data_IF_286204356149
#
_entry.id   IF_286204356149
#
_cell.length_a   1.000
_cell.length_b   1.000
_cell.length_c   1.000
_cell.angle_alpha   90.00
_cell.angle_beta   90.00
_cell.angle_gamma   90.00
#
_symmetry.space_group_name_H-M   'P 1'
#
loop_
_entity.id
_entity.type
_entity.pdbx_description
1 polymer ?
#
# COMPACT_ATOMS: atom_id res chain seq x y z
N UNK A 1 -6.60 -4.57 -20.74
CA UNK A 1 -7.65 -3.82 -20.10
C UNK A 1 -7.46 -3.46 -18.61
N UNK A 2 -8.07 -1.93 -18.54
CA UNK A 2 -7.84 -1.85 -17.19
C UNK A 2 -8.64 -2.05 -16.69
N UNK A 3 -8.97 -2.89 -15.67
CA UNK A 3 -10.14 -3.02 -14.38
C UNK A 3 -10.50 -2.13 -13.54
N UNK A 4 -11.59 -0.96 -13.71
CA UNK A 4 -11.72 -0.59 -12.22
C UNK A 4 -12.36 -1.01 -11.67
N UNK A 5 -12.33 -0.89 -10.12
CA UNK A 5 -12.86 -1.22 -8.85
C UNK A 5 -15.02 -0.73 -9.32
N UNK A 6 -15.21 -2.50 -9.14
CA UNK A 6 -16.60 -1.93 -9.32
C UNK A 6 -17.65 -1.33 -8.23
N UNK A 7 -18.08 -0.04 -8.54
CA UNK A 7 -18.70 0.23 -7.44
C UNK A 7 -19.11 -0.02 -6.47
N UNK A 8 -20.07 -1.43 -6.43
CA UNK A 8 -20.66 -2.26 -5.07
C UNK A 8 -19.71 -3.04 -4.36
N UNK A 9 -18.03 -2.68 -4.54
CA UNK A 9 -17.12 -3.54 -3.67
C UNK A 9 -17.43 -2.84 -2.58
N UNK A 10 -17.21 -1.19 -2.50
CA UNK A 10 -17.61 -0.08 -1.56
C UNK A 10 -18.74 0.01 -0.72
N UNK A 11 -19.80 -0.95 -1.46
CA UNK A 11 -21.39 -0.64 -0.74
C UNK A 11 -21.51 -1.00 0.65
N UNK A 12 -21.89 -0.16 1.25
CA UNK A 12 -22.24 -1.28 2.91
C UNK A 12 -23.17 -1.70 2.70
N UNK A 13 -24.19 -1.99 2.41
CA UNK A 13 -25.69 -2.50 2.03
C UNK A 13 -25.34 -4.00 0.98
N UNK A 14 -26.09 -4.89 0.98
CA UNK A 14 -26.09 -5.98 0.47
C UNK A 14 -26.37 -5.37 -0.95
N UNK A 15 -25.50 -5.67 -2.13
CA UNK A 15 -25.41 -5.65 -3.48
C UNK A 15 -25.80 -6.81 -4.17
N UNK A 16 -27.17 -7.06 -5.26
CA UNK A 16 -27.29 -8.34 -6.36
C UNK A 16 -26.18 -8.53 -6.50
N UNK A 17 -25.29 -7.85 -7.69
CA UNK A 17 -23.87 -8.15 -7.89
C UNK A 17 -22.88 -9.32 -7.28
N UNK A 18 -22.93 -9.04 -5.72
CA UNK A 18 -21.97 -9.45 -4.92
C UNK A 18 -22.84 -11.24 -4.66
N UNK A 19 -23.86 -10.77 -4.20
CA UNK A 19 -24.64 -12.23 -4.09
C UNK A 19 -24.88 -13.21 -5.57
N UNK A 20 -25.09 -12.80 -7.08
CA UNK A 20 -24.37 -13.78 -7.98
C UNK A 20 -22.92 -13.79 -7.68
N UNK A 21 -22.54 -13.19 -7.70
CA UNK A 21 -20.78 -13.29 -7.73
C UNK A 21 -20.60 -14.69 -6.47
N UNK A 22 -20.77 -14.25 -5.52
CA UNK A 22 -20.56 -14.96 -4.21
C UNK A 22 -20.06 -16.51 -4.24
N UNK A 23 -21.15 -17.43 -5.37
CA UNK A 23 -20.31 -18.89 -5.48
C UNK A 23 -19.67 -18.79 -6.14
N UNK A 24 -19.13 -18.01 -7.00
CA UNK A 24 -17.19 -17.76 -7.44
C UNK A 24 -16.20 -17.78 -6.41
N UNK A 25 -16.58 -16.93 -5.49
CA UNK A 25 -15.88 -16.56 -4.89
C UNK A 25 -15.12 -17.47 -3.72
N UNK A 26 -17.13 -18.23 -3.59
CA UNK A 26 -16.66 -19.39 -2.52
C UNK A 26 -15.69 -20.69 -2.77
N UNK A 27 -16.09 -20.75 -4.69
CA UNK A 27 -15.07 -21.70 -4.71
C UNK A 27 -13.62 -21.12 -4.61
N UNK A 28 -13.43 -20.04 -5.68
CA UNK A 28 -11.98 -19.37 -4.88
C UNK A 28 -11.38 -19.55 -3.65
N UNK A 29 -12.17 -19.58 -2.92
CA UNK A 29 -11.59 -19.22 -1.21
C UNK A 29 -11.46 -21.05 -1.17
N UNK A 30 -12.03 -22.00 -1.14
CA UNK A 30 -11.77 -23.38 -1.25
C UNK A 30 -10.37 -23.63 -1.42
N UNK A 31 -10.33 -22.80 -2.84
CA UNK A 31 -8.59 -23.73 -3.34
C UNK A 31 -7.46 -22.84 -2.99
N UNK A 32 -7.97 -21.70 -2.24
CA UNK A 32 -6.91 -21.16 -1.62
C UNK A 32 -6.62 -21.71 -0.14
N UNK A 33 -7.36 -22.15 0.34
CA UNK A 33 -7.42 -23.21 1.77
C UNK A 33 -6.86 -24.24 1.52
N UNK A 34 -7.07 -24.70 0.32
CA UNK A 34 -6.44 -26.14 0.00
C UNK A 34 -4.69 -25.58 -0.35
N UNK A 35 -4.47 -24.77 -0.96
CA UNK A 35 -3.01 -24.22 -1.36
C UNK A 35 -2.31 -24.43 -0.14
N UNK A 36 -3.12 -23.04 0.86
CA UNK A 36 -2.21 -23.08 1.94
C UNK A 36 -2.34 -24.32 2.68
N UNK A 37 -2.90 -25.22 3.16
CA UNK A 37 -2.90 -26.66 3.71
C UNK A 37 -1.85 -27.38 3.50
N UNK A 38 -1.67 -27.42 1.80
CA UNK A 38 -0.17 -28.43 1.86
C UNK A 38 0.96 -27.72 1.34
N UNK A 39 0.80 -25.98 1.50
CA UNK A 39 2.12 -25.28 1.26
C UNK A 39 2.74 -26.01 2.35
N UNK A 40 4.32 -26.28 2.22
CA UNK A 40 5.59 -26.72 3.30
C UNK A 40 5.94 -25.28 3.32
N UNK A 41 6.07 -24.13 4.79
CA UNK A 41 6.64 -23.35 4.77
C UNK A 41 7.89 -23.33 5.14
N UNK A 42 8.87 -22.80 4.50
CA UNK A 42 10.58 -22.42 4.44
C UNK A 42 10.76 -21.98 5.72
N UNK A 43 11.67 -22.45 6.74
CA UNK A 43 12.11 -21.30 7.37
C UNK A 43 13.74 -20.59 6.95
N UNK A 44 13.61 -19.60 6.99
CA UNK A 44 14.76 -18.62 6.26
C UNK A 44 15.86 -18.72 7.59
N UNK A 45 15.63 -19.02 8.22
CA UNK A 45 17.26 -19.06 9.56
C UNK A 45 16.97 -17.58 10.23
N UNK A 46 16.50 -16.38 9.34
CA UNK A 46 16.27 -15.19 10.26
C UNK A 46 14.96 -14.72 10.55
N UNK A 47 14.50 -13.78 11.38
CA UNK A 47 13.53 -13.24 11.67
C UNK A 47 12.44 -12.04 10.14
N UNK A 48 11.40 -12.64 9.42
CA UNK A 48 10.74 -12.37 9.15
C UNK A 48 9.27 -11.68 8.84
N UNK A 49 9.32 -10.08 9.22
CA UNK A 49 8.37 -9.55 9.54
C UNK A 49 7.59 -8.65 8.01
N UNK A 50 6.07 -9.46 8.43
CA UNK A 50 5.12 -9.50 6.77
C UNK A 50 4.65 -8.40 7.25
N UNK A 51 4.60 -7.55 6.01
CA UNK A 51 3.26 -6.10 5.64
C UNK A 51 2.99 -6.38 4.74
N UNK A 52 1.56 -6.80 4.90
CA UNK A 52 0.51 -6.97 3.95
C UNK A 52 -0.81 -6.03 4.31
N UNK A 53 -2.06 -6.51 2.85
CA UNK A 53 -3.27 -6.59 3.40
C UNK A 53 -4.15 -7.58 2.65
N UNK A 54 -5.65 -7.39 2.93
CA UNK A 54 -6.28 -8.08 2.26
C UNK A 54 -7.25 -7.23 1.36
N UNK A 55 -7.37 -6.19 1.58
CA UNK A 55 -7.89 -5.03 0.63
C UNK A 55 -7.23 -4.83 -0.69
N UNK A 56 -8.09 -4.96 -2.27
CA UNK A 56 -7.10 -5.14 -3.09
C UNK A 56 -7.11 -3.72 -3.49
N UNK A 57 -6.14 -2.82 -3.62
CA UNK A 57 -5.48 -1.23 -3.42
C UNK A 57 -4.59 -0.90 -2.57
N UNK A 58 -4.60 0.66 -2.44
CA UNK A 58 -3.62 1.12 -1.48
C UNK A 58 -4.01 0.52 -0.42
N UNK A 59 -3.45 0.62 0.49
CA UNK A 59 -3.97 0.67 2.10
C UNK A 59 -2.47 1.07 3.06
N UNK A 60 -1.50 1.53 1.87
CA UNK A 60 -0.44 2.12 3.07
C UNK A 60 0.90 0.96 3.31
N UNK A 61 0.64 0.21 2.75
CA UNK A 61 1.97 -0.82 2.75
C UNK A 61 3.43 -0.45 2.45
N UNK A 62 3.86 -0.21 1.71
CA UNK A 62 4.93 0.49 1.19
C UNK A 62 5.38 1.02 2.21
N UNK A 63 5.01 2.48 2.12
CA UNK A 63 5.34 3.37 3.28
C UNK A 63 5.80 3.17 4.73
N UNK A 64 4.46 1.79 5.11
CA UNK A 64 4.68 1.06 6.36
C UNK A 64 5.82 0.47 6.60
N UNK A 65 5.92 -0.28 5.39
CA UNK A 65 7.65 -1.32 5.39
C UNK A 65 9.02 -0.62 5.33
N UNK A 66 8.48 0.72 4.73
CA UNK A 66 9.94 1.80 5.23
C UNK A 66 10.21 1.89 6.01
N UNK A 67 8.62 2.41 6.81
CA UNK A 67 8.63 2.91 8.46
C UNK A 67 9.55 1.95 9.54
N UNK A 68 8.90 0.68 9.09
CA UNK A 68 9.38 -0.34 10.11
C UNK A 68 10.51 -0.63 9.32
N UNK A 69 11.01 -0.83 8.66
CA UNK A 69 12.50 -1.10 8.26
C UNK A 69 13.53 0.44 8.85
N UNK A 70 12.61 1.35 8.97
CA UNK A 70 13.67 2.59 9.58
C UNK A 70 13.94 2.58 11.27
N UNK A 71 12.60 2.02 11.64
CA UNK A 71 12.69 1.49 12.53
C UNK A 71 14.01 0.37 13.68
N UNK A 72 14.00 -0.45 13.11
CA UNK A 72 14.69 -1.49 12.92
C UNK A 72 15.55 -1.42 12.96
N UNK A 73 16.47 -0.34 11.87
CA UNK A 73 17.99 0.17 12.00
C UNK A 73 18.49 0.96 13.34
N UNK A 74 17.02 1.63 13.94
CA UNK A 74 17.08 2.32 14.99
C UNK A 74 17.48 1.65 16.08
N UNK A 75 16.78 0.42 16.38
CA UNK A 75 17.01 -0.87 17.07
C UNK A 75 18.71 -1.38 16.57
N UNK A 76 19.44 -0.80 15.54
CA UNK A 76 20.73 -1.51 16.09
C UNK A 76 20.42 -3.03 15.19
N UNK A 77 19.68 -2.85 13.69
CA UNK A 77 19.25 -4.13 13.61
C UNK A 77 19.93 -3.77 11.90
N UNK A 78 19.94 -4.74 11.13
CA UNK A 78 20.18 -4.56 9.77
C UNK A 78 19.46 -5.14 8.93
N UNK A 79 17.71 -4.30 8.27
CA UNK A 79 17.03 -5.03 7.80
C UNK A 79 16.85 -4.91 6.16
N UNK A 80 16.33 -6.38 5.96
CA UNK A 80 16.72 -5.82 4.18
C UNK A 80 14.72 -5.73 4.01
N UNK A 81 14.37 -4.74 2.83
CA UNK A 81 12.79 -5.08 2.44
C UNK A 81 12.70 -6.01 1.00
N UNK A 82 11.91 -6.87 1.18
CA UNK A 82 11.98 -7.90 0.32
C UNK A 82 10.47 -8.23 -0.28
N UNK A 83 10.93 -7.84 -1.83
CA UNK A 83 9.50 -7.77 -2.91
C UNK A 83 9.94 -8.64 -3.53
N UNK A 84 8.08 -9.33 -4.06
CA UNK A 84 8.19 -9.49 -5.43
C UNK A 84 8.14 -9.02 -6.36
N UNK A 85 9.08 -9.00 -7.41
CA UNK A 85 9.06 -8.01 -8.83
C UNK A 85 8.41 -8.74 -9.58
N UNK A 86 7.60 -7.45 -10.18
CA UNK A 86 6.55 -7.29 -10.85
C UNK A 86 6.95 -5.88 -11.55
N UNK A 87 6.88 -5.93 -13.16
CA UNK A 87 7.47 -5.01 -14.23
C UNK A 87 6.43 -3.50 -13.53
N UNK A 88 4.76 -3.91 -13.37
CA UNK A 88 3.97 -2.93 -13.14
C UNK A 88 4.58 -2.19 -11.60
N UNK A 89 5.30 -2.89 -10.89
CA UNK A 89 5.46 -1.93 -9.64
C UNK A 89 6.89 -1.16 -9.29
N UNK A 90 7.54 -1.21 -10.63
CA UNK A 90 8.60 -0.32 -10.42
C UNK A 90 8.85 0.76 -9.58
N UNK A 91 7.92 1.66 -9.47
CA UNK A 91 7.35 2.45 -8.70
C UNK A 91 7.70 2.44 -7.58
N UNK A 92 7.50 1.10 -6.75
CA UNK A 92 7.44 0.96 -5.27
C UNK A 92 8.68 0.81 -4.86
N UNK A 93 9.50 -0.43 -6.14
CA UNK A 93 10.99 -0.15 -6.30
C UNK A 93 11.65 0.72 -5.65
N UNK A 94 11.40 1.59 -6.76
CA UNK A 94 12.32 2.95 -6.22
C UNK A 94 11.92 3.94 -5.48
N UNK A 95 10.70 3.75 -5.24
CA UNK A 95 10.75 4.26 -3.58
C UNK A 95 11.38 3.85 -2.49
N UNK A 96 11.13 2.58 -2.40
CA UNK A 96 12.05 1.95 -1.62
C UNK A 96 13.66 1.94 -1.57
N UNK A 97 13.84 1.82 -2.59
CA UNK A 97 15.51 1.94 -3.18
C UNK A 97 15.91 3.45 -2.48
N UNK A 98 15.16 4.53 -2.85
CA UNK A 98 15.36 5.92 -2.65
C UNK A 98 15.50 6.21 -0.81
N UNK A 99 14.52 5.62 -0.62
CA UNK A 99 14.48 5.53 1.31
C UNK A 99 14.76 4.95 1.94
N UNK A 100 15.28 3.33 1.91
CA UNK A 100 16.13 3.17 2.71
C UNK A 100 17.23 2.07 2.29
N UNK A 101 17.49 2.05 0.87
CA UNK A 101 18.61 1.72 -0.23
C UNK A 101 18.66 -0.31 -0.03
N UNK A 102 18.21 -1.04 1.05
CA UNK A 102 18.04 -2.08 1.53
C UNK A 102 16.81 -2.86 0.44
N UNK A 103 16.56 -3.06 -0.35
CA UNK A 103 15.91 -3.66 -0.95
C UNK A 103 16.04 -4.79 -1.84
N UNK A 104 15.66 -6.20 -1.70
CA UNK A 104 15.67 -7.20 -2.71
C UNK A 104 14.23 -7.76 -3.55
N UNK A 105 14.79 -7.93 -4.81
CA UNK A 105 13.38 -8.00 -5.30
C UNK A 105 14.12 -9.20 -6.39
N UNK A 106 13.25 -10.48 -6.68
CA UNK A 106 13.25 -11.32 -7.48
C UNK A 106 11.79 -11.90 -7.96
N UNK A 107 11.68 -12.83 -8.87
CA UNK A 107 10.45 -13.33 -9.16
C UNK A 107 9.87 -14.27 -7.51
N UNK A 108 11.37 -14.29 -7.19
CA UNK A 108 10.61 -15.69 -5.84
C UNK A 108 11.03 -14.89 -4.35
N UNK A 109 9.99 -14.40 -3.72
CA UNK A 109 10.74 -13.74 -2.44
C UNK A 109 11.87 -14.90 -1.67
N UNK A 110 11.85 -16.40 -2.17
CA UNK A 110 12.97 -16.97 -0.99
C UNK A 110 14.03 -17.14 -2.11
N UNK A 111 14.28 -16.33 -3.27
CA UNK A 111 15.48 -15.85 -3.97
C UNK A 111 16.00 -14.56 -3.46
N UNK A 112 15.05 -13.79 -3.62
CA UNK A 112 15.25 -12.45 -2.83
C UNK A 112 15.38 -12.54 -1.35
N UNK A 113 15.34 -12.94 -0.42
CA UNK A 113 15.60 -13.47 0.67
C UNK A 113 17.37 -13.93 0.92
N UNK A 114 17.40 -15.33 0.37
CA UNK A 114 18.53 -15.56 0.45
C UNK A 114 19.92 -14.90 0.20
N UNK A 115 19.92 -13.67 -1.19
CA UNK A 115 20.44 -12.92 -1.57
C UNK A 115 20.54 -11.86 -0.33
N UNK A 116 19.71 -11.47 0.07
CA UNK A 116 19.51 -10.30 1.05
C UNK A 116 20.63 -11.43 2.09
N UNK A 117 20.20 -12.56 2.73
CA UNK A 117 21.25 -13.36 3.84
C UNK A 117 22.15 -13.05 3.81
N UNK A 118 22.55 -13.42 2.11
CA UNK A 118 23.84 -13.57 1.82
C UNK A 118 24.65 -12.32 1.89
N UNK A 119 24.31 -11.38 2.28
CA UNK A 119 25.17 -10.04 1.90
C UNK A 119 24.90 -9.50 3.48
N UNK A 120 24.76 -10.51 4.33
CA UNK A 120 25.01 -9.92 6.07
C UNK A 120 23.80 -9.37 6.68
N UNK A 121 22.34 -8.94 5.86
CA UNK A 121 20.94 -8.88 6.52
C UNK A 121 20.79 -10.11 7.95
N UNK A 122 20.10 -9.20 8.62
CA UNK A 122 19.30 -10.16 9.67
C UNK A 122 18.39 -10.02 10.21
N UNK A 123 17.21 -8.87 9.15
CA UNK A 123 16.06 -9.09 9.57
C UNK A 123 15.65 -8.94 8.37
N UNK A 124 14.45 -9.77 7.68
CA UNK A 124 13.59 -9.06 6.30
C UNK A 124 12.44 -8.78 7.03
N UNK A 125 11.58 -7.59 6.03
CA UNK A 125 10.69 -6.91 5.88
C UNK A 125 9.70 -7.27 4.59
N UNK A 126 9.05 -7.92 4.75
CA UNK A 126 8.46 -8.33 3.08
C UNK A 126 7.37 -7.42 3.26
N UNK A 127 7.25 -6.71 2.16
CA UNK A 127 6.76 -6.04 1.71
C UNK A 127 5.49 -6.20 0.52
N UNK A 128 4.21 -5.99 0.68
CA UNK A 128 3.03 -7.13 0.37
C UNK A 128 3.39 -8.67 0.12
N UNK A 129 3.56 -9.21 1.10
CA UNK A 129 4.30 -10.76 1.34
C UNK A 129 2.96 -11.54 2.02
N UNK A 130 1.77 -11.06 2.32
CA UNK A 130 0.53 -11.74 2.88
C UNK A 130 0.38 -13.01 2.35
N UNK A 131 -0.04 -13.17 1.11
CA UNK A 131 -0.38 -14.06 0.55
C UNK A 131 0.67 -15.11 0.11
N UNK A 132 2.24 -14.93 0.37
CA UNK A 132 2.83 -15.82 -0.08
C UNK A 132 3.04 -16.94 1.21
N UNK A 133 2.77 -17.62 1.21
CA UNK A 133 2.30 -19.17 2.01
C UNK A 133 3.20 -20.01 2.38
N UNK A 134 4.31 -20.17 1.56
CA UNK A 134 5.20 -21.11 1.47
C UNK A 134 6.41 -20.47 2.31
N UNK A 135 6.68 -19.21 2.66
CA UNK A 135 7.83 -18.66 4.07
C UNK A 135 7.21 -18.95 5.06
N UNK A 136 7.89 -19.02 5.87
CA UNK A 136 7.63 -18.92 8.05
C UNK A 136 7.85 -17.24 8.15
N UNK A 137 6.53 -16.79 8.48
CA UNK A 137 6.57 -15.68 9.14
C UNK A 137 6.46 -15.44 10.57
N UNK A 138 7.76 -14.63 11.13
CA UNK A 138 7.52 -15.11 12.67
C UNK A 138 6.60 -13.26 13.14
N UNK A 139 6.87 -12.39 12.98
CA UNK A 139 5.32 -11.40 12.53
C UNK A 139 4.42 -10.52 11.80
N UNK A 140 3.29 -11.00 11.75
CA UNK A 140 2.28 -10.58 10.60
C UNK A 140 1.57 -9.40 11.03
N UNK A 141 1.69 -8.40 10.19
CA UNK A 141 1.25 -7.07 10.45
C UNK A 141 0.23 -6.84 8.96
N UNK A 142 -0.84 -6.58 9.06
CA UNK A 142 -1.86 -6.24 8.58
C UNK A 142 -2.01 -4.58 8.08
N UNK A 143 -2.49 -4.26 7.19
CA UNK A 143 -2.83 -2.72 6.79
C UNK A 143 -4.14 -2.34 6.32
N UNK A 144 -5.06 -1.91 7.28
CA UNK A 144 -5.91 -1.62 6.18
C UNK A 144 -6.03 0.52 6.23
N UNK A 145 -7.11 0.68 5.13
CA UNK A 145 -7.26 2.40 5.30
C UNK A 145 -8.57 2.14 5.49
N UNK A 146 -8.68 3.67 6.54
CA UNK A 146 -9.58 3.59 7.51
C UNK A 146 -11.22 4.00 6.61
N UNK A 147 -10.90 4.93 5.13
CA UNK A 147 -11.83 5.29 4.56
C UNK A 147 -12.93 3.97 3.72
N UNK A 148 -12.19 2.93 3.05
CA UNK A 148 -11.93 1.94 2.92
C UNK A 148 -12.33 0.53 3.86
N UNK A 149 -11.33 0.68 4.24
CA UNK A 149 -11.56 -0.77 5.79
C UNK A 149 -11.57 -2.50 5.00
N UNK A 150 -13.15 -2.63 5.02
CA UNK A 150 -13.22 -4.64 4.27
C UNK A 150 -14.10 -4.34 2.94
N UNK A 151 -14.62 -3.17 2.74
CA UNK A 151 -15.65 -2.76 1.94
C UNK A 151 -16.92 -3.43 2.32
N UNK A 152 -17.55 -4.24 0.89
CA UNK A 152 -18.48 -4.96 1.66
C UNK A 152 -18.51 -6.00 2.26
N UNK A 153 -16.97 -6.08 2.51
CA UNK A 153 -16.66 -7.85 3.43
C UNK A 153 -16.48 -8.75 2.78
N UNK A 154 -16.63 -9.30 1.55
CA UNK A 154 -16.85 -10.12 0.36
C UNK A 154 -15.17 -10.20 0.11
N UNK A 155 -15.07 -11.33 -0.64
CA UNK A 155 -13.61 -12.06 -1.34
C UNK A 155 -14.17 -11.72 -3.10
N UNK A 156 -12.83 -11.44 -3.53
CA UNK A 156 -13.08 -11.45 -5.00
C UNK A 156 -13.51 -12.76 -5.70
N UNK A 157 -14.27 -12.73 -6.59
CA UNK A 157 -14.99 -11.22 -7.23
C UNK A 157 -16.36 -10.47 -6.59
N UNK A 158 -16.59 -11.31 -5.48
CA UNK A 158 -18.23 -10.64 -4.99
C UNK A 158 -17.65 -9.66 -4.33
N UNK A 159 -16.73 -8.89 -3.42
CA UNK A 159 -15.86 -8.11 -2.93
C UNK A 159 -14.85 -7.83 -3.33
N UNK A 160 -14.32 -6.84 -2.63
CA UNK A 160 -12.55 -6.19 -2.70
C UNK A 160 -11.52 -7.38 -2.11
N UNK A 161 -11.83 -8.09 -1.24
CA UNK A 161 -10.88 -9.06 -0.46
C UNK A 161 -10.49 -10.15 -0.67
N UNK A 162 -9.04 -10.03 -0.78
CA UNK A 162 -8.04 -11.18 -0.98
C UNK A 162 -8.05 -12.34 -0.54
N UNK A 163 -8.81 -12.33 0.81
CA UNK A 163 -8.79 -13.21 1.65
C UNK A 163 -10.12 -12.86 2.74
N UNK A 164 -10.35 -13.95 3.38
CA UNK A 164 -11.62 -13.60 4.11
C UNK A 164 -11.20 -12.69 5.55
N UNK A 165 -11.74 -12.52 6.51
CA UNK A 165 -11.23 -11.34 7.43
C UNK A 165 -10.49 -12.37 8.51
N UNK A 166 -11.14 -13.88 8.50
CA UNK A 166 -10.93 -14.40 9.65
C UNK A 166 -9.22 -14.68 9.68
N UNK A 167 -8.62 -14.48 8.46
CA UNK A 167 -7.44 -14.24 8.14
C UNK A 167 -6.52 -12.95 9.69
N UNK A 168 -7.34 -12.14 10.28
CA UNK A 168 -7.05 -11.53 11.12
C UNK A 168 -6.32 -12.49 12.44
N UNK A 169 -6.70 -13.88 12.78
CA UNK A 169 -6.47 -14.63 13.95
C UNK A 169 -5.11 -15.12 13.10
N UNK A 170 -4.54 -14.87 12.38
CA UNK A 170 -2.93 -15.44 12.26
C UNK A 170 -2.52 -13.94 11.89
N UNK A 171 -2.65 -12.34 12.21
CA UNK A 171 -1.75 -11.50 12.83
C UNK A 171 -2.05 -10.95 14.19
N UNK A 172 -0.47 -10.63 14.53
CA UNK A 172 -0.30 -10.21 15.81
C UNK A 172 -0.44 -8.58 15.89
N UNK A 173 -0.21 -8.04 14.73
CA UNK A 173 -0.42 -6.20 14.30
C UNK A 173 -1.41 -5.84 13.30
N UNK A 174 -2.38 -5.02 13.46
CA UNK A 174 -3.03 -4.28 12.30
C UNK A 174 -2.38 -2.76 12.75
N UNK A 175 -2.23 -2.19 11.33
CA UNK A 175 -2.19 -0.78 11.00
C UNK A 175 -3.31 -0.53 10.30
N UNK A 176 -4.11 0.86 10.94
CA UNK A 176 -5.54 1.50 10.15
C UNK A 176 -4.36 2.81 9.95
N UNK A 177 -4.42 3.13 8.68
CA UNK A 177 -4.15 4.07 8.35
C UNK A 177 -5.20 5.14 8.01
N UNK A 178 -5.52 6.35 8.74
CA UNK A 178 -6.73 7.37 8.93
C UNK A 178 -7.13 7.73 10.70
N UNK A 179 -8.56 8.10 10.87
CA UNK A 179 -9.05 8.10 12.04
C UNK A 179 -9.23 6.80 13.06
N UNK A 180 -9.40 7.29 14.22
CA UNK A 180 -10.06 5.89 14.63
C UNK A 180 -11.60 5.19 14.53
N UNK A 181 -11.44 4.48 14.62
CA UNK A 181 -12.74 3.58 14.10
C UNK A 181 -12.86 2.45 14.97
N UNK A 182 -13.87 2.86 16.01
CA UNK A 182 -14.01 1.63 17.45
C UNK A 182 -15.11 0.61 16.96
N UNK A 183 -16.09 0.59 15.97
CA UNK A 183 -16.81 -0.46 15.05
C UNK A 183 -16.07 -1.43 14.64
N UNK A 184 -14.69 -1.22 13.52
CA UNK A 184 -14.08 -1.76 13.39
C UNK A 184 -13.12 -2.73 13.55
N UNK A 185 -12.40 -1.54 15.03
CA UNK A 185 -12.07 -2.22 16.20
C UNK A 185 -12.75 -3.74 16.78
N UNK A 186 -14.13 -3.33 17.03
CA UNK A 186 -14.75 -4.43 17.70
C UNK A 186 -14.94 -5.82 16.94
N UNK A 187 -14.87 -4.72 15.83
CA UNK A 187 -14.53 -6.35 14.41
C UNK A 187 -13.76 -6.61 14.10
N UNK A 188 -12.99 -6.17 14.56
CA UNK A 188 -11.07 -7.63 14.52
C UNK A 188 -11.21 -7.99 16.08
N UNK A 189 -11.66 -7.63 17.14
CA UNK A 189 -11.55 -8.05 17.97
C UNK A 189 -12.47 -9.13 18.47
N UNK A 190 -13.75 -9.21 18.03
CA UNK A 190 -14.29 -10.74 18.19
C UNK A 190 -13.99 -11.75 17.26
N UNK A 191 -12.90 -11.17 15.87
CA UNK A 191 -12.15 -12.60 15.39
C UNK A 191 -10.56 -12.77 16.17
N UNK A 192 -10.53 -11.65 16.76
CA UNK A 192 -8.88 -11.78 17.78
C UNK A 192 -8.76 -10.89 18.30
N UNK A 193 -9.03 -11.41 19.60
CA UNK A 193 -8.65 -10.59 20.84
C UNK A 193 -7.37 -10.45 21.02
N UNK A 194 -6.49 -11.29 20.71
CA UNK A 194 -4.88 -11.56 21.14
C UNK A 194 -4.32 -10.23 20.42
N UNK A 195 -4.68 -9.42 18.92
CA UNK A 195 -4.17 -8.19 18.21
C UNK A 195 -4.45 -7.13 18.37
N UNK A 196 -2.72 -6.50 18.30
CA UNK A 196 -2.90 -5.54 19.12
C UNK A 196 -3.45 -4.00 17.78
N UNK A 197 -3.74 -3.21 17.88
CA UNK A 197 -4.24 -2.09 16.73
C UNK A 197 -3.98 -0.89 17.05
N UNK A 198 -3.13 -0.52 15.59
CA UNK A 198 -2.46 1.20 15.88
C UNK A 198 -2.64 1.88 14.79
N UNK A 199 -3.24 2.73 15.07
CA UNK A 199 -3.00 3.80 13.90
C UNK A 199 -2.12 4.94 13.53
N UNK A 200 -2.17 4.74 11.95
CA UNK A 200 -1.20 5.41 11.52
C UNK A 200 -1.82 6.91 10.45
N UNK A 201 -1.00 7.62 10.39
CA UNK A 201 -1.02 9.20 9.60
C UNK A 201 -0.24 9.37 8.63
N UNK A 202 -0.62 10.19 7.45
CA UNK A 202 0.67 10.40 6.88
C UNK A 202 0.97 11.80 7.37
N UNK A 203 2.13 12.07 6.95
CA UNK A 203 2.67 13.48 7.28
C UNK A 203 3.51 14.06 5.85
N UNK A 204 3.15 15.19 5.30
CA UNK A 204 3.71 15.55 4.40
C UNK A 204 5.38 16.29 4.91
N UNK A 205 6.08 15.97 3.60
CA UNK A 205 7.29 16.26 4.16
C UNK A 205 7.95 17.57 3.58
N UNK A 206 8.25 18.96 4.03
CA UNK A 206 8.28 20.16 3.52
C UNK A 206 6.99 20.62 2.57
N UNK A 207 5.90 20.42 3.42
CA UNK A 207 4.65 20.81 2.97
C UNK A 207 4.55 22.18 2.31
N UNK A 208 5.45 22.94 3.54
CA UNK A 208 5.82 24.69 3.53
C UNK A 208 5.59 25.20 1.98
N UNK A 209 6.59 24.55 0.86
CA UNK A 209 7.23 25.04 -0.30
C UNK A 209 6.32 24.62 -1.06
N UNK A 210 4.89 24.27 -0.49
CA UNK A 210 3.52 24.27 -1.90
C UNK A 210 2.38 24.93 -1.14
N UNK A 211 2.83 25.73 0.28
CA UNK A 211 1.76 26.83 0.39
C UNK A 211 2.25 28.34 -0.07
N UNK A 212 1.14 28.78 -0.43
CA UNK A 212 0.63 30.10 -1.10
C UNK A 212 0.89 30.12 -2.76
N UNK A 213 0.95 28.89 -3.28
CA UNK A 213 1.03 28.90 -4.53
C UNK A 213 0.12 28.20 -5.41
N UNK A 214 -0.42 27.88 -6.31
CA UNK A 214 -1.45 27.19 -7.24
C UNK A 214 -0.88 25.87 -7.84
N UNK A 215 -1.69 25.00 -7.47
CA UNK A 215 -1.50 23.72 -8.27
C UNK A 215 -2.23 22.83 -8.73
N UNK A 216 -2.12 22.24 -10.17
CA UNK A 216 -2.81 21.54 -11.08
C UNK A 216 -2.18 19.99 -10.17
N UNK A 217 -2.86 19.24 -9.35
CA UNK A 217 -2.82 18.26 -8.72
C UNK A 217 -3.39 16.66 -9.55
N UNK A 218 -2.18 15.63 -9.83
CA UNK A 218 -2.18 14.79 -10.91
C UNK A 218 -1.67 13.29 -9.84
N UNK A 219 -2.91 12.11 -9.77
CA UNK A 219 -2.44 10.71 -9.61
C UNK A 219 -3.01 9.76 -9.92
N UNK A 220 -2.40 8.68 -10.07
CA UNK A 220 -2.40 7.51 -10.31
C UNK A 220 -2.00 6.10 -9.42
N UNK A 221 -2.67 6.33 -8.38
CA UNK A 221 -2.45 5.33 -6.64
C UNK A 221 -3.79 4.86 -6.82
N UNK A 222 -3.47 3.94 -5.92
CA UNK A 222 -5.06 2.88 -5.49
C UNK A 222 -6.06 3.45 -4.99
N UNK A 223 -6.00 5.01 -3.75
CA UNK A 223 -6.59 6.02 -3.88
C UNK A 223 -5.96 7.58 -3.98
N UNK A 224 -6.43 8.12 -4.92
CA UNK A 224 -5.77 9.17 -5.78
C UNK A 224 -6.50 10.69 -4.50
N UNK A 225 -7.89 9.99 -3.73
CA UNK A 225 -8.49 11.08 -3.13
C UNK A 225 -7.54 11.70 -2.24
N UNK A 226 -6.92 10.37 -1.08
CA UNK A 226 -6.66 10.67 -0.30
C UNK A 226 -4.94 11.51 -0.49
N UNK A 227 -4.93 11.58 -1.60
CA UNK A 227 -3.04 12.52 -1.54
C UNK A 227 -4.22 14.12 -2.12
N UNK A 228 -5.30 14.17 -2.58
CA UNK A 228 -5.63 15.30 -2.79
C UNK A 228 -6.20 16.22 -1.27
N UNK A 229 -6.92 15.25 -0.69
CA UNK A 229 -7.26 15.37 0.60
C UNK A 229 -6.12 16.15 1.62
N UNK A 230 -5.32 15.23 1.49
CA UNK A 230 -4.15 15.75 2.08
C UNK A 230 -3.15 16.94 2.07
N UNK A 231 -3.07 16.96 0.36
CA UNK A 231 -2.68 18.63 0.07
C UNK A 231 -3.53 19.61 0.89
N UNK A 232 -5.15 19.56 0.55
CA UNK A 232 -6.54 20.65 1.22
C UNK A 232 -6.08 20.68 2.37
N UNK A 233 -5.80 18.99 3.48
CA UNK A 233 -5.91 19.09 4.76
C UNK A 233 -4.41 20.32 4.89
N UNK A 234 -3.84 20.27 4.54
CA UNK A 234 -2.05 21.30 4.79
C UNK A 234 -2.27 22.28 3.42
N UNK A 235 -3.21 23.22 3.45
CA UNK A 235 -3.51 24.40 2.69
C UNK A 235 -2.76 24.42 1.51
N UNK A 236 -2.79 23.40 0.79
CA UNK A 236 -2.79 24.15 -0.76
C UNK A 236 -3.51 23.81 -1.61
N UNK A 237 -3.25 25.10 -2.30
CA UNK A 237 -4.62 25.83 -3.01
C UNK A 237 -4.30 24.72 -4.46
N UNK A 238 -5.19 23.46 -4.49
CA UNK A 238 -5.59 22.93 -5.59
C UNK A 238 -6.85 23.72 -6.97
N UNK A 239 -6.31 24.58 -7.69
CA UNK A 239 -7.07 24.42 -9.33
C UNK A 239 -7.82 23.33 -9.49
N UNK A 240 -7.23 21.93 -10.23
CA UNK A 240 -7.94 21.03 -10.54
C UNK A 240 -7.02 19.83 -9.88
N UNK A 241 -7.95 18.74 -10.24
CA UNK A 241 -7.38 17.37 -9.36
C UNK A 241 -7.42 16.55 -10.48
N UNK A 242 -6.55 16.04 -11.30
CA UNK A 242 -6.68 15.12 -12.50
C UNK A 242 -6.72 13.53 -11.54
N UNK A 243 -7.53 12.33 -11.93
CA UNK A 243 -7.39 10.55 -11.23
C UNK A 243 -6.74 10.35 -12.66
N UNK A 244 -5.82 9.57 -12.06
CA UNK A 244 -5.51 8.39 -13.22
C UNK A 244 -5.36 7.01 -12.46
N UNK A 245 -5.86 5.68 -13.89
CA UNK A 245 -5.86 4.52 -12.76
C UNK A 245 -4.94 4.12 -11.91
N UNK A 246 -4.99 3.41 -11.06
CA UNK A 246 -3.56 2.97 -9.99
C UNK A 246 -2.57 1.74 -11.05
N UNK A 247 -1.98 2.41 -10.90
CA UNK A 247 -0.53 1.82 -11.45
C UNK A 247 -0.49 2.04 -12.84
N UNK A 248 -0.77 3.12 -13.14
CA UNK A 248 -0.86 3.91 -14.17
C UNK A 248 0.52 4.07 -15.25
N UNK A 249 0.66 3.62 -16.36
CA UNK A 249 1.28 4.52 -17.24
C UNK A 249 1.32 5.62 -18.09
N UNK A 250 2.44 6.27 -17.43
CA UNK A 250 2.09 7.78 -18.00
C UNK A 250 2.80 7.60 -18.99
N UNK A 251 2.51 8.37 -20.51
CA UNK A 251 2.56 8.38 -21.56
C UNK A 251 3.42 10.46 -21.85
N UNK A 252 4.06 10.49 -22.72
CA UNK A 252 4.89 12.10 -22.86
C UNK A 252 3.52 12.90 -23.16
N UNK A 253 2.53 12.07 -23.96
CA UNK A 253 1.30 12.94 -24.34
C UNK A 253 0.52 13.46 -23.16
N UNK A 254 0.18 12.51 -21.83
CA UNK A 254 -0.30 12.73 -20.96
C UNK A 254 0.66 13.96 -20.19
N UNK A 255 1.94 13.67 -19.69
CA UNK A 255 2.73 14.69 -19.06
C UNK A 255 2.76 15.91 -20.14
N UNK A 256 2.76 16.33 -21.26
CA UNK A 256 2.97 17.65 -21.78
C UNK A 256 0.68 18.12 -21.61
N UNK A 257 0.14 16.80 -22.03
CA UNK A 257 -1.45 17.63 -21.42
C UNK A 257 -1.57 18.15 -20.07
N UNK A 258 -0.61 17.88 -19.12
CA UNK A 258 -0.59 18.22 -17.71
C UNK A 258 -0.25 19.76 -17.78
N UNK A 259 1.11 19.54 -18.39
CA UNK A 259 1.94 21.24 -18.20
C UNK A 259 0.97 22.17 -18.82
N UNK A 260 0.47 21.73 -20.49
CA UNK A 260 0.18 22.65 -21.28
C UNK A 260 -1.48 23.18 -20.00
N UNK A 261 -2.46 22.46 -19.13
CA UNK A 261 -3.15 22.76 -18.66
C UNK A 261 -2.82 23.61 -17.22
N UNK A 262 -1.37 23.23 -16.57
CA UNK A 262 -0.91 24.60 -15.69
C UNK A 262 -0.71 25.42 -16.13
N UNK A 263 0.31 25.78 -17.41
CA UNK A 263 0.60 26.76 -17.94
C UNK A 263 -0.74 28.05 -18.45
N UNK A 264 -1.96 27.03 -18.35
CA UNK A 264 -3.32 27.86 -19.52
C UNK A 264 -3.38 28.86 -17.54
N UNK A 265 -3.69 27.71 -16.71
CA UNK A 265 -4.09 28.47 -15.28
C UNK A 265 -2.92 29.38 -14.35
N UNK A 266 -1.64 29.71 -14.66
CA UNK A 266 -0.55 29.74 -14.00
C UNK A 266 -0.41 28.96 -13.09
N UNK A 267 -0.56 27.76 -12.74
CA UNK A 267 -0.02 26.92 -11.66
C UNK A 267 1.06 25.88 -11.71
N UNK A 268 1.52 25.41 -10.81
CA UNK A 268 2.24 24.64 -11.10
C UNK A 268 1.61 23.56 -10.61
N UNK A 269 2.52 22.24 -10.61
CA UNK A 269 1.87 20.41 -10.84
C UNK A 269 2.78 20.30 -9.45
N UNK A 270 1.82 19.28 -9.02
CA UNK A 270 2.09 18.02 -8.29
C UNK A 270 1.68 17.08 -7.92
N UNK A 271 2.32 15.85 -7.95
CA UNK A 271 2.17 14.87 -8.05
C UNK A 271 2.68 13.79 -6.58
N UNK A 272 2.09 12.49 -6.37
CA UNK A 272 2.47 12.02 -5.28
C UNK A 272 3.81 11.55 -5.54
N UNK A 273 4.97 10.82 -5.14
CA UNK A 273 6.00 10.51 -5.11
C UNK A 273 6.05 9.24 -5.62
N UNK A 274 5.45 8.43 -5.90
CA UNK A 274 5.28 7.03 -6.37
C UNK A 274 5.00 7.45 -8.24
N UNK A 275 3.78 8.48 -8.47
CA UNK A 275 3.57 9.08 -9.89
C UNK A 275 5.08 9.68 -10.39
N UNK A 276 5.62 10.36 -9.30
CA UNK A 276 6.79 10.54 -9.88
C UNK A 276 7.81 9.81 -10.10
N UNK A 277 8.00 8.96 -9.86
CA UNK A 277 8.69 7.97 -10.15
C UNK A 277 8.69 7.18 -11.69
N UNK A 278 7.38 7.17 -11.58
CA UNK A 278 6.57 6.77 -13.09
C UNK A 278 7.21 7.59 -14.35
N UNK A 279 7.23 8.76 -14.17
CA UNK A 279 7.60 9.53 -14.99
C UNK A 279 8.76 10.31 -15.08
N UNK A 280 9.96 9.49 -14.20
CA UNK A 280 11.20 9.87 -14.19
C UNK A 280 11.95 9.96 -15.49
N UNK A 281 11.91 9.22 -16.27
CA UNK A 281 12.08 9.24 -17.66
C UNK A 281 11.45 9.71 -18.99
N UNK A 282 10.50 10.13 -18.63
CA UNK A 282 9.80 11.59 -19.42
C UNK A 282 10.04 13.04 -19.51
N UNK A 283 9.76 13.31 -20.17
CA UNK A 283 10.09 15.32 -19.94
C UNK A 283 9.36 15.96 -18.86
N UNK A 284 9.75 15.39 -17.92
CA UNK A 284 9.26 16.12 -16.33
C UNK A 284 9.25 17.13 -16.00
N UNK A 285 10.19 18.53 -16.03
CA UNK A 285 10.10 19.36 -16.08
C UNK A 285 9.19 20.68 -15.61
N UNK A 286 9.72 20.66 -13.99
CA UNK A 286 8.65 21.89 -13.17
C UNK A 286 7.54 20.81 -12.73
N UNK A 287 7.80 19.42 -12.98
CA UNK A 287 6.63 18.52 -11.63
C UNK A 287 7.22 18.41 -10.49
N UNK A 288 6.31 19.08 -9.60
CA UNK A 288 6.67 18.59 -7.91
C UNK A 288 6.28 17.41 -7.37
N UNK A 289 6.57 16.75 -6.72
CA UNK A 289 6.22 15.84 -5.92
C UNK A 289 5.93 15.77 -4.41
N UNK A 290 4.87 15.65 -3.37
CA UNK A 290 4.66 15.86 -2.04
C UNK A 290 5.56 14.01 -1.88
N UNK A 291 6.13 14.21 -0.96
CA UNK A 291 7.17 12.92 0.13
C UNK A 291 5.95 12.67 0.98
N UNK A 292 5.96 11.44 1.06
CA UNK A 292 5.02 11.39 2.86
C UNK A 292 6.11 10.47 3.90
N UNK A 293 5.76 10.69 4.94
CA UNK A 293 6.52 10.28 6.37
C UNK A 293 5.00 9.44 6.89
N UNK A 294 5.35 8.00 7.43
CA UNK A 294 4.31 7.46 8.13
C UNK A 294 4.79 7.93 9.94
N UNK A 295 3.52 8.20 10.08
CA UNK A 295 3.83 8.54 11.57
C UNK A 295 2.76 7.84 12.36
N UNK A 296 3.28 6.67 13.23
CA UNK A 296 2.47 6.02 13.62
C UNK A 296 2.24 6.17 15.75
N UNK A 297 0.60 6.20 16.10
CA UNK A 297 0.56 6.78 16.81
C UNK A 297 0.73 6.05 17.85
N UNK A 298 1.89 6.32 18.99
CA UNK A 298 2.00 5.66 20.20
C UNK A 298 3.24 4.68 20.14
N UNK A 299 4.22 5.69 19.04
CA UNK A 299 5.19 4.52 18.54
C UNK A 299 5.83 3.88 19.26
N UNK A 300 6.29 4.29 20.76
CA UNK A 300 6.67 4.15 22.10
C UNK A 300 6.57 2.90 22.53
N UNK A 301 5.40 2.50 22.36
CA UNK A 301 4.66 1.05 23.10
C UNK A 301 5.36 0.13 21.92
#
# INVERSE_FOLDING_TARGET
>A
MKIFKPKFWNSKKLHFFSLVLWPISFVIQIFFFIKIKVSKKKNLGIPVICVGNIYLGGTGKTPLSIKIASLLKKLNKNPAIIKKFYKQHYDEIELIKDRIGNIFCDKSRILASNNAIKKGFNVLVFDDGYQDHNIKKDLNILCFNEKQLIGNGFTIPSGPLRESLRIVKKCQIIFINGNKNKSFEEVILSISKNTNIYYTKYIPVNIEKFINKKFIAFAGIGNPDNFFDLLIENNVNLEEKIHFPDHYSYSQKDVDKIIQKANKKSAEIITTEKDFFRIKNLNHRNINYLAINVNIEQEEK
#
